data_IF_425874583035
#
_entry.id   IF_425874583035
#
_cell.length_a   1.000
_cell.length_b   1.000
_cell.length_c   1.000
_cell.angle_alpha   90.00
_cell.angle_beta   90.00
_cell.angle_gamma   90.00
#
_symmetry.space_group_name_H-M   'P 1'
#
loop_
_entity.id
_entity.type
_entity.pdbx_description
1 polymer ?
#
# COMPACT_ATOMS: atom_id res chain seq x y z
N UNK A 1 -18.85 -75.89 -42.25
CA UNK A 1 -18.73 -75.33 -41.23
C UNK A 1 -17.60 -74.77 -41.79
N UNK A 2 -17.62 -73.23 -41.62
CA UNK A 2 -16.37 -72.36 -42.30
C UNK A 2 -16.34 -71.94 -41.31
N UNK A 3 -14.74 -72.05 -40.83
CA UNK A 3 -13.50 -71.51 -39.62
C UNK A 3 -13.59 -69.67 -40.21
N UNK A 4 -13.93 -69.13 -39.49
CA UNK A 4 -13.87 -67.44 -39.97
C UNK A 4 -12.20 -67.13 -38.97
N UNK A 5 -10.93 -66.81 -40.08
CA UNK A 5 -9.83 -66.30 -39.67
C UNK A 5 -9.84 -64.91 -38.96
N UNK A 6 -9.61 -64.61 -38.42
CA UNK A 6 -9.33 -62.82 -37.48
C UNK A 6 -8.15 -62.72 -37.90
N UNK A 7 -7.90 -61.86 -38.88
CA UNK A 7 -5.90 -61.21 -38.74
C UNK A 7 -6.42 -59.87 -38.11
N UNK A 8 -5.34 -59.95 -37.00
CA UNK A 8 -5.13 -58.87 -35.94
C UNK A 8 -3.87 -58.01 -36.79
N UNK A 9 -4.57 -56.80 -37.19
CA UNK A 9 -3.43 -55.64 -37.74
C UNK A 9 -2.91 -55.49 -36.65
N UNK A 10 -1.40 -54.92 -36.00
CA UNK A 10 -1.18 -54.68 -34.90
C UNK A 10 -0.65 -53.22 -35.64
N UNK A 11 -1.19 -52.29 -35.45
CA UNK A 11 -0.64 -50.87 -35.96
C UNK A 11 0.68 -51.03 -34.97
N UNK A 12 1.95 -50.74 -35.23
CA UNK A 12 3.51 -50.12 -34.52
C UNK A 12 3.18 -49.03 -34.67
N UNK A 13 3.07 -48.13 -33.47
CA UNK A 13 3.32 -46.85 -33.48
C UNK A 13 4.72 -46.32 -32.98
N UNK A 14 5.05 -45.85 -34.59
CA UNK A 14 6.56 -45.66 -34.08
C UNK A 14 6.74 -44.47 -33.44
N UNK A 15 7.31 -44.61 -32.00
CA UNK A 15 7.22 -43.14 -30.79
C UNK A 15 8.49 -42.59 -31.62
N UNK A 16 8.59 -41.33 -32.37
CA UNK A 16 9.56 -40.47 -32.79
C UNK A 16 10.80 -39.96 -31.51
N UNK A 17 11.74 -40.47 -31.11
CA UNK A 17 12.17 -40.11 -30.11
C UNK A 17 12.71 -38.46 -30.46
N UNK A 18 12.28 -37.78 -29.60
CA UNK A 18 12.76 -36.28 -29.84
C UNK A 18 14.27 -36.46 -29.48
N UNK A 19 15.04 -36.15 -30.67
CA UNK A 19 16.24 -35.63 -30.49
C UNK A 19 16.45 -34.17 -29.86
N UNK A 20 17.02 -34.30 -28.81
CA UNK A 20 17.29 -33.18 -27.62
C UNK A 20 18.37 -32.49 -29.03
N UNK A 21 17.57 -30.92 -28.85
CA UNK A 21 18.03 -29.82 -29.18
C UNK A 21 19.57 -28.83 -28.40
N UNK A 22 20.39 -29.43 -28.25
CA UNK A 22 21.49 -28.94 -28.14
C UNK A 22 21.98 -27.63 -28.47
N UNK A 23 22.03 -26.48 -27.26
CA UNK A 23 21.91 -25.38 -28.00
C UNK A 23 23.44 -25.02 -27.03
N UNK A 24 24.85 -24.43 -28.32
CA UNK A 24 26.26 -24.56 -27.59
C UNK A 24 26.19 -22.83 -27.89
N UNK A 25 26.66 -22.72 -26.60
CA UNK A 25 26.83 -20.79 -26.44
C UNK A 25 28.51 -20.70 -25.93
N UNK A 26 29.18 -20.23 -27.37
CA UNK A 26 30.07 -19.59 -27.07
C UNK A 26 30.57 -18.45 -26.32
N UNK A 27 30.69 -17.96 -25.27
CA UNK A 27 30.85 -16.48 -24.59
C UNK A 27 32.20 -16.20 -25.08
N UNK A 28 33.37 -16.50 -25.90
CA UNK A 28 34.50 -16.30 -25.82
C UNK A 28 34.33 -15.35 -27.13
N UNK A 29 33.10 -15.63 -27.85
CA UNK A 29 32.63 -15.33 -29.21
C UNK A 29 31.85 -14.08 -29.35
N UNK A 30 32.25 -12.88 -29.02
CA UNK A 30 31.87 -11.38 -29.05
C UNK A 30 31.15 -10.95 -30.27
N UNK A 31 29.64 -11.05 -30.20
CA UNK A 31 29.53 -10.20 -31.54
C UNK A 31 29.35 -9.16 -31.47
N UNK A 32 28.32 -8.45 -32.20
CA UNK A 32 28.22 -6.86 -32.53
C UNK A 32 27.96 -6.00 -30.89
N UNK A 33 28.75 -4.80 -30.97
CA UNK A 33 28.52 -4.00 -29.55
C UNK A 33 27.07 -3.71 -29.70
N UNK A 34 26.84 -4.10 -28.50
CA UNK A 34 25.06 -3.53 -28.02
C UNK A 34 24.85 -2.20 -27.96
N UNK A 35 24.08 -1.55 -28.83
CA UNK A 35 24.36 0.16 -28.70
C UNK A 35 23.83 0.77 -27.68
N UNK A 36 24.18 2.07 -26.56
CA UNK A 36 23.10 1.77 -25.76
C UNK A 36 21.54 2.51 -26.21
N UNK A 37 21.26 2.85 -27.48
CA UNK A 37 19.80 3.31 -27.73
C UNK A 37 19.10 1.72 -27.35
N UNK A 38 19.71 0.74 -27.85
CA UNK A 38 18.95 -0.36 -27.81
C UNK A 38 18.76 -0.98 -26.46
N UNK A 39 18.93 0.01 -25.11
CA UNK A 39 18.10 -0.22 -23.93
C UNK A 39 17.34 0.46 -24.22
N UNK A 40 16.13 0.22 -22.93
CA UNK A 40 14.94 1.23 -22.84
C UNK A 40 14.15 0.51 -21.66
N UNK A 41 13.57 1.11 -21.01
CA UNK A 41 12.34 0.69 -20.17
C UNK A 41 10.81 0.88 -20.42
N UNK A 42 10.11 -0.50 -20.40
CA UNK A 42 8.77 -0.09 -20.63
C UNK A 42 8.69 0.57 -19.41
N UNK A 43 7.23 1.80 -19.08
CA UNK A 43 6.82 1.50 -17.91
C UNK A 43 5.55 1.68 -18.06
N UNK A 44 5.02 1.36 -17.23
CA UNK A 44 3.32 1.23 -17.18
C UNK A 44 3.03 1.39 -16.33
N UNK A 45 1.88 2.31 -15.41
CA UNK A 45 1.52 2.14 -14.28
C UNK A 45 0.23 1.56 -14.06
N UNK A 46 0.52 -0.02 -14.13
CA UNK A 46 -0.55 -1.19 -13.63
C UNK A 46 -0.74 -1.90 -12.34
N UNK A 47 -1.31 -2.01 -11.82
CA UNK A 47 -1.38 -3.03 -10.16
C UNK A 47 -0.48 -2.09 -9.31
N UNK A 48 -0.42 -0.72 -9.24
CA UNK A 48 0.05 0.24 -9.24
C UNK A 48 1.77 0.13 -8.93
N UNK A 49 2.43 0.44 -9.87
CA UNK A 49 4.02 0.07 -10.20
C UNK A 49 4.52 0.77 -9.89
N UNK A 50 4.01 2.45 -9.86
CA UNK A 50 4.25 3.95 -9.97
C UNK A 50 4.10 3.70 -7.91
N UNK A 51 3.23 4.36 -7.32
CA UNK A 51 2.55 4.16 -6.31
C UNK A 51 2.69 3.41 -5.63
N UNK A 52 3.59 3.01 -4.50
CA UNK A 52 3.38 1.60 -3.79
C UNK A 52 4.57 0.55 -4.36
N UNK A 53 4.33 0.65 -4.90
CA UNK A 53 6.12 -0.10 -6.50
C UNK A 53 7.27 0.83 -6.29
N UNK A 54 7.73 1.34 -7.63
CA UNK A 54 9.17 1.73 -7.89
C UNK A 54 9.26 3.09 -6.65
N UNK A 55 8.00 4.20 -6.57
CA UNK A 55 7.84 4.95 -5.59
C UNK A 55 7.48 4.13 -4.33
N UNK A 56 8.21 4.10 -2.97
CA UNK A 56 8.00 3.23 -1.94
C UNK A 56 7.03 4.24 -0.73
N UNK A 57 6.02 4.23 -1.77
CA UNK A 57 4.34 4.96 -0.69
C UNK A 57 3.51 3.56 0.03
N UNK A 58 3.50 3.94 1.45
CA UNK A 58 2.85 3.16 2.08
C UNK A 58 1.03 3.06 2.13
N UNK A 59 1.01 4.65 1.98
CA UNK A 59 -0.30 4.78 1.86
C UNK A 59 -1.40 5.29 1.08
N UNK A 60 -2.15 4.81 0.31
CA UNK A 60 -2.82 4.51 -0.73
C UNK A 60 -3.58 5.82 -0.32
N UNK A 61 -3.91 6.84 -1.97
CA UNK A 61 -4.23 8.10 -1.61
C UNK A 61 -3.93 9.17 -0.83
N UNK A 62 -2.95 9.42 -0.21
CA UNK A 62 -2.30 10.35 0.51
C UNK A 62 -2.62 11.70 0.53
N UNK A 63 -3.00 11.89 -0.69
CA UNK A 63 -3.67 13.66 -1.11
C UNK A 63 -5.07 13.71 -1.00
N UNK A 64 -5.53 12.76 -0.77
CA UNK A 64 -7.25 12.66 -0.92
C UNK A 64 -7.75 12.90 -2.65
N UNK A 65 -6.83 13.41 -3.48
CA UNK A 65 -7.27 13.36 -5.04
C UNK A 65 -7.65 12.71 -5.98
N UNK A 66 -7.82 11.00 -5.09
CA UNK A 66 -8.53 10.45 -6.42
C UNK A 66 -10.34 10.72 -6.49
N UNK A 67 -10.51 10.39 -7.44
CA UNK A 67 -12.13 10.49 -8.03
C UNK A 67 -12.89 10.49 -6.79
N UNK A 68 -12.66 9.32 -5.90
CA UNK A 68 -13.32 9.51 -4.87
C UNK A 68 -12.09 9.22 -3.39
N UNK A 69 -12.57 10.91 -3.12
CA UNK A 69 -11.02 11.29 -2.06
C UNK A 69 -11.02 10.26 -0.92
N UNK A 70 -11.76 9.66 -0.80
CA UNK A 70 -11.89 8.97 0.51
C UNK A 70 -11.35 7.40 0.10
N UNK A 71 -11.26 6.82 -1.47
CA UNK A 71 -10.66 6.03 -1.66
C UNK A 71 -9.11 5.57 -0.93
N UNK A 72 -9.15 4.03 -0.49
CA UNK A 72 -8.28 3.71 0.26
C UNK A 72 -8.18 4.29 1.65
N UNK A 73 -9.38 4.91 2.06
CA UNK A 73 -9.35 5.38 3.45
C UNK A 73 -10.76 4.85 4.07
N UNK A 74 -10.53 4.65 5.27
CA UNK A 74 -11.92 4.04 6.01
C UNK A 74 -12.16 5.05 6.88
N UNK A 75 -13.36 5.86 7.02
CA UNK A 75 -13.70 6.67 8.01
C UNK A 75 -14.61 6.28 9.11
N UNK A 76 -14.28 6.57 10.28
CA UNK A 76 -15.03 6.47 11.31
C UNK A 76 -15.26 7.95 12.35
N UNK A 77 -16.13 7.80 13.00
CA UNK A 77 -16.63 8.79 13.43
C UNK A 77 -17.12 10.26 12.52
N UNK A 78 -17.13 11.67 12.76
CA UNK A 78 -17.23 12.78 12.01
C UNK A 78 -16.23 12.97 11.23
N UNK A 79 -16.09 12.62 9.89
CA UNK A 79 -14.81 13.32 9.02
C UNK A 79 -15.54 13.16 7.97
N UNK A 80 -14.59 14.63 7.71
CA UNK A 80 -15.89 15.40 6.69
C UNK A 80 -14.57 15.72 5.12
N UNK A 81 -14.63 15.63 3.96
CA UNK A 81 -13.85 15.98 2.96
C UNK A 81 -13.96 16.96 2.36
N UNK A 82 -12.92 18.35 2.19
CA UNK A 82 -13.06 19.46 2.15
C UNK A 82 -12.35 19.10 0.69
N UNK A 83 -12.90 20.29 -0.32
CA UNK A 83 -12.37 20.37 -2.06
C UNK A 83 -11.83 21.27 -2.12
N UNK A 84 -11.53 22.20 -0.93
CA UNK A 84 -10.28 23.07 -1.44
C UNK A 84 -9.62 23.65 -0.35
N UNK A 85 -8.76 24.45 -0.05
CA UNK A 85 -8.04 25.44 1.06
C UNK A 85 -7.26 24.25 1.74
N UNK A 86 -6.65 23.63 1.23
CA UNK A 86 -5.87 22.34 1.57
C UNK A 86 -3.98 23.03 1.38
N UNK A 87 -2.96 22.30 2.34
CA UNK A 87 -1.68 22.95 2.26
C UNK A 87 -0.81 23.21 0.89
N UNK A 88 -1.50 22.70 0.09
CA UNK A 88 -0.88 22.88 -1.67
C UNK A 88 -2.05 23.05 -2.82
N UNK A 89 -1.50 24.14 -3.74
CA UNK A 89 -2.17 24.39 -4.69
C UNK A 89 -2.84 23.18 -5.85
N UNK A 90 -2.20 22.60 -5.80
CA UNK A 90 -1.67 20.99 -6.96
C UNK A 90 -2.75 20.17 -6.26
N UNK A 91 -2.68 19.80 -4.97
CA UNK A 91 -3.46 18.89 -3.77
C UNK A 91 -3.97 19.75 -2.80
N UNK A 92 -5.60 20.46 -3.31
CA UNK A 92 -6.04 21.35 -2.74
C UNK A 92 -6.88 20.10 -1.63
N UNK A 93 -7.47 19.15 -2.02
CA UNK A 93 -8.21 18.38 -0.93
C UNK A 93 -7.73 18.27 0.53
N UNK A 94 -8.39 18.11 2.04
CA UNK A 94 -8.15 17.44 2.90
C UNK A 94 -9.60 17.04 3.80
N UNK A 95 -8.99 16.16 4.83
CA UNK A 95 -10.02 15.93 5.75
C UNK A 95 -10.30 16.47 6.98
N UNK A 96 -11.44 16.88 7.45
CA UNK A 96 -11.69 17.36 8.80
C UNK A 96 -12.16 16.35 9.66
N UNK A 97 -11.35 16.01 10.60
CA UNK A 97 -11.59 15.47 12.08
C UNK A 97 -12.54 16.24 12.81
N UNK A 98 -13.62 15.87 13.26
CA UNK A 98 -14.23 16.64 14.47
C UNK A 98 -14.77 16.04 15.74
N UNK A 99 -14.90 16.14 16.68
CA UNK A 99 -15.20 15.24 17.94
C UNK A 99 -16.83 15.17 17.81
N UNK A 100 -17.57 13.98 18.23
CA UNK A 100 -18.99 14.00 18.34
C UNK A 100 -18.95 13.71 19.82
N UNK A 101 -19.62 15.22 20.87
CA UNK A 101 -19.83 15.55 22.05
C UNK A 101 -20.38 14.04 23.13
N UNK A 102 -21.06 13.39 22.52
CA UNK A 102 -21.76 12.28 23.26
C UNK A 102 -21.52 10.86 22.75
N UNK A 103 -20.78 10.81 21.94
CA UNK A 103 -19.83 9.42 21.36
C UNK A 103 -18.75 9.05 22.29
N UNK A 104 -18.87 7.74 22.55
CA UNK A 104 -17.67 7.11 22.78
C UNK A 104 -16.53 6.58 22.05
N UNK A 105 -16.77 6.30 20.88
CA UNK A 105 -15.92 6.70 19.73
C UNK A 105 -15.30 7.77 19.54
N UNK A 106 -13.75 6.75 19.09
CA UNK A 106 -12.53 8.00 18.48
C UNK A 106 -13.23 8.27 16.63
N UNK A 107 -12.56 9.74 16.42
CA UNK A 107 -12.93 9.60 14.75
C UNK A 107 -11.87 10.08 13.78
N UNK A 108 -11.80 9.22 12.98
CA UNK A 108 -10.67 9.18 12.29
C UNK A 108 -10.62 8.54 11.25
N UNK A 109 -9.83 8.04 10.81
CA UNK A 109 -9.65 7.29 9.43
C UNK A 109 -8.38 6.23 9.39
N UNK A 110 -8.81 5.18 8.65
CA UNK A 110 -7.94 3.82 8.63
C UNK A 110 -7.60 3.73 7.22
N UNK A 111 -6.37 3.11 7.10
CA UNK A 111 -5.02 3.32 5.52
C UNK A 111 -5.20 1.83 5.54
N UNK A 112 -5.67 1.10 4.52
CA UNK A 112 -4.96 -0.27 4.41
C UNK A 112 -3.60 -0.49 3.58
N UNK A 113 -3.49 0.75 3.33
CA UNK A 113 -2.15 0.86 2.01
C UNK A 113 -2.64 0.14 0.76
N UNK A 114 -1.59 -0.43 -0.14
CA UNK A 114 -2.29 -1.00 -1.62
C UNK A 114 -2.50 -2.52 -1.30
N UNK A 115 -1.84 -2.93 -1.09
CA UNK A 115 -1.94 -4.78 -0.73
C UNK A 115 -1.65 -5.07 0.93
N UNK A 116 -2.10 -3.88 1.67
CA UNK A 116 -1.49 -3.96 3.23
C UNK A 116 -0.51 -3.16 3.51
N UNK A 117 -0.47 -2.50 5.08
CA UNK A 117 1.10 -1.51 5.05
C UNK A 117 1.95 -3.04 5.80
N UNK A 118 2.83 -3.30 5.21
CA UNK A 118 3.87 -4.09 5.93
C UNK A 118 4.84 -3.46 6.55
N UNK A 119 4.82 -3.77 8.34
CA UNK A 119 5.82 -3.34 8.77
C UNK A 119 6.67 -4.35 9.33
N UNK A 120 7.95 -4.03 9.63
CA UNK A 120 9.00 -5.00 10.56
C UNK A 120 9.31 -4.59 12.18
N UNK A 121 9.38 -5.58 13.06
CA UNK A 121 9.68 -5.06 14.21
C UNK A 121 11.05 -4.85 14.42
N UNK A 122 10.95 -3.58 15.37
CA UNK A 122 12.24 -3.23 15.49
C UNK A 122 13.03 -1.71 14.70
N UNK A 123 12.15 -1.62 13.02
CA UNK A 123 12.39 -0.71 11.89
C UNK A 123 11.46 0.35 12.35
N UNK A 124 12.44 1.55 12.36
CA UNK A 124 11.54 2.76 12.55
C UNK A 124 10.89 3.08 11.14
N UNK A 125 9.56 3.63 11.34
CA UNK A 125 8.97 3.95 10.03
C UNK A 125 8.09 5.75 10.69
N UNK A 126 8.86 6.19 9.60
CA UNK A 126 8.48 7.87 9.75
C UNK A 126 7.21 7.97 8.77
N UNK A 127 6.25 8.78 9.63
CA UNK A 127 4.88 9.20 9.49
C UNK A 127 5.17 10.45 9.46
N UNK A 128 4.45 11.27 8.45
CA UNK A 128 4.56 12.99 8.44
C UNK A 128 2.74 13.40 7.69
N UNK A 129 2.27 14.59 8.55
CA UNK A 129 0.99 14.86 8.11
C UNK A 129 1.59 16.29 7.95
N UNK A 130 -0.05 16.90 6.96
CA UNK A 130 0.36 18.48 7.01
C UNK A 130 -1.11 18.47 7.80
N UNK A 131 -1.26 19.28 8.65
CA UNK A 131 -2.16 19.64 9.76
C UNK A 131 -2.22 20.70 10.14
N UNK A 132 -3.28 21.39 10.65
CA UNK A 132 -4.17 22.91 11.11
C UNK A 132 -5.43 22.39 12.43
N UNK A 133 -4.93 23.32 13.23
CA UNK A 133 -6.15 23.07 14.14
C UNK A 133 -7.64 23.90 13.73
N UNK A 134 -8.78 23.72 14.10
CA UNK A 134 -9.96 24.90 14.19
C UNK A 134 -9.37 25.84 14.60
N UNK A 135 -10.88 26.02 15.53
CA UNK A 135 -11.15 27.43 15.98
C UNK A 135 -10.49 27.72 17.04
N UNK A 136 -10.02 26.99 17.98
CA UNK A 136 -9.30 26.92 19.37
C UNK A 136 -8.09 26.37 19.70
N UNK A 137 -7.00 26.49 20.00
CA UNK A 137 -6.34 25.92 21.17
C UNK A 137 -5.39 24.74 20.10
N UNK A 138 -5.28 23.74 20.52
CA UNK A 138 -4.25 22.39 19.94
C UNK A 138 -5.34 21.31 20.03
N UNK A 139 -4.80 20.62 19.03
CA UNK A 139 -5.70 19.18 18.80
C UNK A 139 -4.49 17.93 18.92
N UNK A 140 -4.70 17.10 19.65
CA UNK A 140 -3.96 15.64 19.79
C UNK A 140 -4.61 14.66 18.63
N UNK A 141 -3.73 14.23 17.86
CA UNK A 141 -3.77 12.87 16.82
C UNK A 141 -3.37 11.84 17.77
N UNK A 142 -3.66 11.09 17.78
CA UNK A 142 -3.09 9.72 17.69
C UNK A 142 -2.26 8.55 16.25
N UNK A 143 -1.45 7.93 16.13
CA UNK A 143 -1.05 7.49 14.97
C UNK A 143 -1.13 6.02 15.12
N UNK A 144 -1.69 5.32 14.63
CA UNK A 144 -1.28 3.77 15.26
C UNK A 144 -0.81 3.10 13.94
N UNK A 145 0.45 2.54 13.88
CA UNK A 145 0.43 0.70 13.32
C UNK A 145 -0.36 -0.41 13.70
N UNK A 146 -1.79 -0.90 13.35
CA UNK A 146 -2.14 -2.09 13.88
C UNK A 146 -1.94 -2.99 12.94
N UNK A 147 -2.21 -4.51 13.70
CA UNK A 147 -2.43 -5.71 12.85
C UNK A 147 -3.75 -6.42 13.25
N UNK A 148 -4.76 -5.99 12.46
CA UNK A 148 -5.78 -6.79 11.82
C UNK A 148 -6.34 -7.61 12.32
N UNK A 149 -4.95 -9.02 12.34
CA UNK A 149 -4.96 -10.01 12.64
C UNK A 149 -5.06 -10.37 14.36
N UNK A 150 -4.52 -9.35 15.29
CA UNK A 150 -4.82 -9.63 16.32
C UNK A 150 -6.39 -9.19 16.98
N UNK A 151 -6.22 -8.87 18.25
CA UNK A 151 -7.43 -8.73 18.62
C UNK A 151 -6.95 -7.84 20.41
N UNK A 152 -7.86 -6.92 20.53
CA UNK A 152 -7.63 -6.19 21.93
C UNK A 152 -6.37 -5.43 21.88
N UNK A 153 -5.47 -4.78 23.14
CA UNK A 153 -4.58 -4.25 23.12
C UNK A 153 -2.69 -4.36 21.99
N UNK A 154 -3.39 -6.03 21.69
CA UNK A 154 -2.40 -6.64 21.01
C UNK A 154 -2.52 -6.33 19.54
N UNK A 155 -3.78 -5.32 19.07
CA UNK A 155 -3.95 -5.10 17.37
C UNK A 155 -2.37 -3.80 17.34
N UNK A 156 -2.27 -3.54 18.35
CA UNK A 156 -1.70 -1.69 17.90
C UNK A 156 0.05 -2.03 18.38
N UNK A 157 0.31 -2.25 17.31
CA UNK A 157 2.02 -2.43 17.54
C UNK A 157 3.08 -1.23 17.61
N UNK A 158 2.18 -0.27 17.31
CA UNK A 158 2.94 1.13 17.48
C UNK A 158 1.98 2.13 17.62
N UNK A 159 2.41 2.84 18.12
CA UNK A 159 1.64 4.22 18.63
C UNK A 159 2.53 5.71 18.74
N UNK A 160 2.10 6.92 18.15
CA UNK A 160 2.63 8.06 18.11
C UNK A 160 0.97 8.82 18.54
N UNK A 161 1.70 10.30 19.27
CA UNK A 161 0.73 11.78 19.80
C UNK A 161 1.31 12.62 18.98
N UNK A 162 0.70 13.46 17.87
CA UNK A 162 0.81 14.76 17.49
C UNK A 162 0.21 15.92 18.07
N UNK A 163 0.75 16.23 18.60
CA UNK A 163 0.21 17.79 19.18
C UNK A 163 -0.01 18.83 17.20
N UNK A 164 -1.20 18.93 17.54
CA UNK A 164 -1.27 19.95 15.95
C UNK A 164 -1.80 21.33 16.63
N UNK A 165 -0.72 22.32 16.92
CA UNK A 165 -0.95 23.59 17.85
C UNK A 165 -0.80 24.41 16.88
N UNK A 166 -1.07 24.99 15.26
CA UNK A 166 -0.54 25.67 14.01
C UNK A 166 -2.09 26.27 13.83
N UNK A 167 -2.70 27.02 13.79
CA UNK A 167 -3.77 27.63 13.10
C UNK A 167 -3.77 27.56 11.65
N UNK A 168 -2.48 27.76 11.18
CA UNK A 168 -2.15 27.60 9.75
C UNK A 168 -1.93 26.34 9.07
N UNK A 169 -1.68 25.94 7.95
CA UNK A 169 -0.89 24.58 7.67
C UNK A 169 0.54 24.58 7.70
N UNK A 170 0.77 23.09 8.49
CA UNK A 170 2.08 23.14 9.15
C UNK A 170 2.53 21.68 8.84
N UNK A 171 3.57 20.87 8.85
CA UNK A 171 4.00 19.63 8.91
C UNK A 171 4.72 19.20 9.97
N UNK A 172 3.35 17.67 10.77
CA UNK A 172 4.00 17.54 11.25
C UNK A 172 4.66 15.65 11.30
N UNK A 173 5.29 15.40 11.93
CA UNK A 173 6.09 14.07 12.10
C UNK A 173 6.03 13.40 13.52
N UNK A 174 6.26 12.09 13.09
CA UNK A 174 5.96 11.17 14.49
C UNK A 174 7.08 9.95 13.97
N UNK A 175 8.01 9.34 14.75
CA UNK A 175 8.68 8.11 14.37
C UNK A 175 7.64 7.17 15.14
N UNK A 176 7.72 5.44 14.51
CA UNK A 176 6.71 4.66 15.24
C UNK A 176 7.98 3.58 14.78
N UNK A 177 7.91 2.46 16.31
CA UNK A 177 8.81 1.44 15.89
C UNK A 177 7.59 0.04 16.41
N UNK A 178 7.74 -0.39 15.21
CA UNK A 178 6.44 -1.47 15.84
C UNK A 178 7.49 -2.84 16.74
N UNK A 179 6.99 -3.21 17.49
CA UNK A 179 7.18 -4.04 18.69
C UNK A 179 6.69 -5.72 18.09
N UNK A 180 6.15 -5.93 16.57
CA UNK A 180 5.95 -6.63 16.14
C UNK A 180 5.90 -6.96 14.32
N UNK A 181 6.52 -7.66 13.73
CA UNK A 181 6.56 -7.60 12.02
C UNK A 181 4.93 -8.25 11.34
N UNK A 182 4.48 -7.58 10.92
CA UNK A 182 2.69 -7.74 10.34
C UNK A 182 3.33 -7.52 8.92
N UNK A 183 2.61 -8.19 7.95
CA UNK A 183 2.71 -8.20 6.26
C UNK A 183 1.48 -7.43 5.95
N UNK A 184 0.60 -7.46 6.80
CA UNK A 184 -1.00 -6.74 6.26
C UNK A 184 -1.29 -5.84 7.27
N UNK A 185 -0.83 -5.12 7.74
CA UNK A 185 -0.88 -4.25 8.43
C UNK A 185 -1.70 -2.91 8.35
N UNK A 186 -2.52 -1.82 9.30
CA UNK A 186 -3.22 -0.87 8.40
C UNK A 186 -2.58 0.27 9.70
N UNK A 187 -2.48 1.40 9.16
CA UNK A 187 -2.50 2.66 9.60
C UNK A 187 -3.80 3.18 9.77
N UNK A 188 -3.87 3.48 11.13
CA UNK A 188 -4.82 4.60 12.20
C UNK A 188 -4.37 5.96 12.42
N UNK A 189 -5.01 7.04 12.23
CA UNK A 189 -5.26 7.84 12.53
C UNK A 189 -6.46 9.09 12.98
N UNK A 190 -6.35 9.04 14.39
CA UNK A 190 -7.47 9.82 14.92
C UNK A 190 -7.56 10.63 15.77
N UNK A 191 -8.44 11.71 16.09
CA UNK A 191 -8.43 12.76 16.63
C UNK A 191 -8.79 12.29 18.28
N UNK A 192 -7.32 12.59 19.37
CA UNK A 192 -7.74 11.96 20.58
C UNK A 192 -8.54 12.78 21.17
N UNK A 193 -9.14 12.17 22.35
CA UNK A 193 -10.12 13.32 23.12
C UNK A 193 -9.66 13.55 24.37
N UNK A 194 -9.60 14.84 24.37
CA UNK A 194 -9.40 16.18 25.06
C UNK A 194 -9.99 16.05 26.48
N UNK A 195 -9.24 15.49 27.39
CA UNK A 195 -9.84 15.03 29.09
C UNK A 195 -10.98 15.59 29.56
#
# INVERSE_FOLDING_TARGET
MRKLAIAAICCAISAAASVPTVLKLDASKTGAPVQPTMYGLFFEDINYAADGGIYAEKIKNRSFEFPNALTGWIPFGKVSVAESGGPFERNPRYVTLAQEPHRSKHTGLQNEGFFGVSFKKGEEYRFSVYGRHGQSGSATIRVELVDPASKGESMVVASAKINVDKAGWSKYTANLVPGKSVSKGVLRVFLEKNP
#
